data_IF_412900190957
#
_entry.id   IF_412900190957
#
_cell.length_a   1.000
_cell.length_b   1.000
_cell.length_c   1.000
_cell.angle_alpha   90.00
_cell.angle_beta   90.00
_cell.angle_gamma   90.00
#
_symmetry.space_group_name_H-M   'P 1'
#
loop_
_entity.id
_entity.type
_entity.pdbx_description
1 polymer ?
#
# COMPACT_ATOMS: atom_id res chain seq x y z
N UNK A 1 19.56 23.94 -16.39
CA UNK A 1 18.89 22.86 -15.19
C UNK A 1 19.48 21.40 -15.59
N UNK A 2 20.28 20.91 -14.67
CA UNK A 2 21.29 19.70 -14.82
C UNK A 2 20.47 18.12 -14.92
N UNK A 3 19.48 18.31 -15.06
CA UNK A 3 18.82 16.94 -14.74
C UNK A 3 17.65 16.85 -15.79
N UNK A 4 18.06 17.28 -16.56
CA UNK A 4 17.37 17.06 -18.35
C UNK A 4 17.86 16.10 -19.14
N UNK A 5 17.21 14.77 -18.38
CA UNK A 5 17.38 13.24 -19.36
C UNK A 5 16.22 13.16 -20.24
N UNK A 6 16.90 13.35 -21.53
CA UNK A 6 15.96 13.82 -23.14
C UNK A 6 15.03 12.37 -22.73
N UNK A 7 16.01 11.38 -23.02
CA UNK A 7 15.16 9.53 -22.91
C UNK A 7 14.16 9.40 -22.12
N UNK A 8 14.09 10.29 -20.81
CA UNK A 8 13.09 10.13 -20.08
C UNK A 8 11.82 11.37 -20.34
N UNK A 9 12.10 12.35 -20.97
CA UNK A 9 11.34 13.19 -21.62
C UNK A 9 10.58 12.99 -22.95
N UNK A 10 11.39 12.04 -23.54
CA UNK A 10 10.46 11.20 -25.11
C UNK A 10 9.65 10.25 -24.18
N UNK A 11 9.79 9.75 -23.44
CA UNK A 11 9.25 8.23 -23.00
C UNK A 11 8.09 8.97 -22.24
N UNK A 12 7.99 10.40 -21.58
CA UNK A 12 7.00 11.05 -21.01
C UNK A 12 5.72 11.92 -22.21
N UNK A 13 6.32 12.34 -23.13
CA UNK A 13 5.84 12.44 -23.97
C UNK A 13 5.40 11.49 -25.07
N UNK A 14 5.83 10.40 -25.61
CA UNK A 14 5.87 9.03 -25.71
C UNK A 14 4.53 8.50 -24.92
N UNK A 15 4.25 8.14 -23.89
CA UNK A 15 3.27 8.12 -23.16
C UNK A 15 1.70 8.75 -23.69
N UNK A 16 2.28 10.25 -23.87
CA UNK A 16 0.81 11.03 -24.05
C UNK A 16 0.64 10.98 -25.45
N UNK A 17 1.58 10.74 -26.29
CA UNK A 17 1.42 10.54 -27.79
C UNK A 17 0.40 9.38 -27.89
N UNK A 18 1.19 8.43 -27.32
CA UNK A 18 -0.26 6.77 -27.51
C UNK A 18 -1.14 6.51 -26.57
N UNK A 19 -1.63 7.13 -26.37
CA UNK A 19 -2.60 7.61 -24.98
C UNK A 19 -3.99 6.31 -25.21
N UNK A 20 -3.85 6.34 -26.81
CA UNK A 20 -4.57 5.15 -27.05
C UNK A 20 -4.31 3.47 -26.70
N UNK A 21 -2.87 3.09 -26.86
CA UNK A 21 -2.71 2.30 -26.61
C UNK A 21 -2.45 1.80 -25.16
N UNK A 22 -2.55 2.99 -24.34
CA UNK A 22 -2.23 3.00 -22.98
C UNK A 22 -3.56 2.38 -22.62
N UNK A 23 -4.83 2.82 -23.32
CA UNK A 23 -6.12 2.37 -22.96
C UNK A 23 -6.33 1.02 -23.13
N UNK A 24 -6.17 0.73 -24.54
CA UNK A 24 -6.10 -0.75 -24.74
C UNK A 24 -5.41 -1.71 -23.89
N UNK A 25 -4.40 -1.56 -23.31
CA UNK A 25 -3.74 -2.00 -22.42
C UNK A 25 -4.37 -1.88 -21.25
N UNK A 26 -5.07 -0.99 -20.87
CA UNK A 26 -5.71 -0.91 -19.62
C UNK A 26 -7.17 -1.72 -19.66
N UNK A 27 -7.88 -1.87 -20.81
CA UNK A 27 -8.63 -2.77 -21.05
C UNK A 27 -8.46 -4.06 -21.43
N UNK A 28 -7.46 -4.59 -22.28
CA UNK A 28 -6.54 -5.99 -21.74
C UNK A 28 -6.94 -6.21 -19.79
N UNK A 29 -5.97 -5.54 -18.71
CA UNK A 29 -5.97 -5.86 -17.68
C UNK A 29 -7.25 -5.93 -17.31
N UNK A 30 -8.16 -4.72 -17.64
CA UNK A 30 -9.46 -5.22 -17.16
C UNK A 30 -9.70 -6.50 -17.37
N UNK A 31 -10.22 -6.92 -18.78
CA UNK A 31 -10.33 -8.43 -19.15
C UNK A 31 -9.77 -9.66 -18.31
N UNK A 32 -8.46 -9.35 -17.86
CA UNK A 32 -7.54 -10.62 -17.10
C UNK A 32 -7.73 -10.15 -15.97
N UNK A 33 -7.95 -8.90 -15.51
CA UNK A 33 -8.33 -9.15 -14.39
C UNK A 33 -9.89 -9.65 -13.75
N UNK A 34 -11.02 -9.44 -14.73
CA UNK A 34 -11.92 -9.72 -14.07
C UNK A 34 -12.31 -11.50 -14.81
N UNK A 35 -11.61 -12.21 -15.56
CA UNK A 35 -10.99 -13.52 -15.82
C UNK A 35 -10.46 -14.25 -14.70
N UNK A 36 -9.68 -13.40 -13.99
CA UNK A 36 -9.15 -14.03 -12.99
C UNK A 36 -9.39 -13.97 -11.37
N UNK A 37 -10.40 -13.22 -11.58
CA UNK A 37 -11.33 -12.82 -10.63
C UNK A 37 -12.89 -13.62 -10.31
N UNK A 38 -13.22 -13.86 -11.57
CA UNK A 38 -15.01 -14.48 -11.71
C UNK A 38 -14.47 -16.06 -11.90
N UNK A 39 -13.96 -16.40 -12.67
CA UNK A 39 -13.70 -17.78 -13.07
C UNK A 39 -13.53 -18.47 -11.89
N UNK A 40 -12.10 -18.45 -11.21
CA UNK A 40 -12.19 -19.64 -9.59
C UNK A 40 -13.15 -18.91 -9.23
N UNK A 41 -14.17 -18.32 -8.35
CA UNK A 41 -15.02 -18.31 -7.41
C UNK A 41 -16.19 -19.05 -8.37
N UNK A 42 -16.52 -19.24 -9.38
CA UNK A 42 -17.37 -20.12 -10.08
C UNK A 42 -16.76 -21.52 -10.14
N UNK A 43 -15.89 -22.01 -9.77
CA UNK A 43 -15.06 -23.45 -9.61
C UNK A 43 -15.27 -23.80 -8.71
N UNK A 44 -15.41 -25.46 -8.00
CA UNK A 44 -15.32 -26.16 -7.10
C UNK A 44 -13.68 -25.77 -6.26
N UNK A 45 -13.99 -25.72 -4.30
CA UNK A 45 -12.93 -25.68 -4.37
C UNK A 45 -11.37 -26.80 -4.52
N UNK A 46 -10.02 -26.31 -4.74
CA UNK A 46 -9.37 -27.05 -5.03
C UNK A 46 -9.27 -28.33 -4.19
N UNK A 47 -8.71 -29.44 -4.86
CA UNK A 47 -9.01 -30.70 -3.63
C UNK A 47 -7.24 -30.72 -2.94
N UNK A 48 -7.37 -31.06 -2.14
CA UNK A 48 -6.14 -31.37 -1.46
C UNK A 48 -4.71 -31.34 -1.97
N UNK A 49 -4.35 -32.48 -3.49
CA UNK A 49 -3.46 -32.96 -3.99
C UNK A 49 -3.28 -32.13 -5.03
N UNK A 50 -4.35 -31.05 -5.55
CA UNK A 50 -4.45 -30.46 -6.68
C UNK A 50 -2.64 -29.51 -6.63
N UNK A 51 -2.08 -29.71 -7.79
CA UNK A 51 -1.12 -28.36 -8.72
C UNK A 51 -1.38 -27.50 -8.67
N UNK A 52 -0.59 -26.46 -8.75
CA UNK A 52 -0.45 -24.95 -9.13
C UNK A 52 -0.85 -25.24 -10.73
N UNK A 53 -0.44 -25.69 -11.84
CA UNK A 53 -0.28 -26.09 -13.68
C UNK A 53 -2.04 -26.84 -13.85
N UNK A 54 -2.58 -27.73 -12.23
CA UNK A 54 -3.55 -28.66 -12.46
C UNK A 54 -5.12 -28.47 -12.30
N UNK A 55 -4.81 -27.11 -11.74
CA UNK A 55 -5.99 -26.17 -11.14
C UNK A 55 -5.73 -24.82 -11.08
N UNK A 56 -6.95 -24.18 -11.92
CA UNK A 56 -7.15 -22.72 -12.26
C UNK A 56 -7.34 -22.17 -11.28
N UNK A 57 -7.68 -22.09 -9.90
CA UNK A 57 -8.05 -21.53 -8.76
C UNK A 57 -6.67 -21.23 -8.13
N UNK A 58 -5.97 -22.22 -8.34
CA UNK A 58 -4.55 -22.19 -7.20
C UNK A 58 -3.56 -21.59 -8.60
N UNK A 59 -4.09 -21.86 -9.64
CA UNK A 59 -3.02 -20.22 -10.50
C UNK A 59 -3.43 -19.19 -10.75
N UNK A 60 -4.88 -18.76 -10.25
CA UNK A 60 -5.37 -17.69 -10.01
C UNK A 60 -4.77 -17.26 -8.54
N UNK A 61 -4.56 -17.92 -7.81
CA UNK A 61 -4.19 -17.13 -6.41
C UNK A 61 -2.95 -16.97 -6.64
N UNK A 62 -1.94 -17.25 -7.26
CA UNK A 62 -0.63 -17.32 -7.68
C UNK A 62 -0.11 -16.04 -8.46
N UNK A 63 -1.17 -16.13 -9.38
CA UNK A 63 -0.29 -15.14 -10.63
C UNK A 63 -1.67 -13.48 -9.75
N UNK A 64 -2.49 -13.70 -8.93
CA UNK A 64 -3.22 -12.47 -8.01
C UNK A 64 -2.27 -12.29 -7.05
N UNK A 65 -2.25 -13.34 -6.04
CA UNK A 65 -1.45 -12.54 -4.77
C UNK A 65 -0.35 -12.76 -4.99
N UNK A 66 0.42 -13.80 -5.34
CA UNK A 66 2.37 -14.04 -5.52
C UNK A 66 2.68 -13.24 -6.73
N UNK A 67 2.29 -13.05 -7.93
CA UNK A 67 2.72 -12.37 -8.76
C UNK A 67 2.65 -10.65 -9.00
N UNK A 68 1.22 -10.84 -9.11
CA UNK A 68 0.33 -9.01 -9.49
C UNK A 68 0.78 -8.16 -8.02
N UNK A 69 0.35 -8.79 -6.92
CA UNK A 69 0.50 -7.91 -5.73
C UNK A 69 2.23 -7.15 -5.53
N UNK A 70 3.08 -8.04 -5.36
CA UNK A 70 4.33 -7.97 -5.65
C UNK A 70 4.72 -6.80 -6.47
N UNK A 71 4.58 -7.73 -8.07
CA UNK A 71 4.51 -6.38 -8.92
C UNK A 71 4.26 -5.01 -8.85
N UNK A 72 3.17 -4.79 -8.53
CA UNK A 72 2.18 -3.52 -8.14
C UNK A 72 3.27 -3.03 -7.52
N UNK A 73 3.30 -3.52 -5.69
CA UNK A 73 4.34 -2.63 -4.88
C UNK A 73 5.45 -2.08 -5.54
N UNK A 74 6.72 -3.25 -6.31
CA UNK A 74 7.72 -2.96 -7.19
C UNK A 74 7.61 -1.73 -7.99
N UNK A 75 6.54 -1.80 -8.85
CA UNK A 75 6.25 -0.44 -9.73
C UNK A 75 6.05 0.61 -9.23
N UNK A 76 5.66 0.40 -7.90
CA UNK A 76 5.00 2.14 -7.08
C UNK A 76 6.50 2.40 -6.72
N UNK A 77 7.58 2.18 -6.46
CA UNK A 77 8.92 1.88 -5.78
C UNK A 77 9.68 2.54 -6.89
N UNK A 78 9.51 1.98 -8.37
CA UNK A 78 10.21 2.14 -9.31
C UNK A 78 9.61 3.64 -10.22
N UNK A 79 8.30 3.42 -10.15
CA UNK A 79 7.99 4.82 -11.42
C UNK A 79 7.08 5.66 -10.34
N UNK A 80 6.57 5.45 -9.36
CA UNK A 80 5.94 5.79 -8.55
C UNK A 80 4.57 5.86 -9.10
N UNK A 81 3.37 6.18 -9.15
CA UNK A 81 1.86 5.63 -9.18
C UNK A 81 1.74 5.42 -10.57
N UNK A 82 2.85 5.07 -11.19
CA UNK A 82 2.32 4.55 -12.88
C UNK A 82 1.05 3.64 -12.67
N UNK A 83 1.58 2.36 -11.92
CA UNK A 83 0.17 1.60 -12.00
C UNK A 83 -0.90 2.01 -11.70
N UNK A 84 -1.52 2.91 -10.64
CA UNK A 84 -3.10 3.49 -10.75
C UNK A 84 -3.01 4.81 -12.12
N UNK A 85 -1.92 4.91 -13.16
CA UNK A 85 -2.72 5.60 -14.32
C UNK A 85 -2.53 4.40 -15.40
N UNK A 86 -1.64 3.40 -15.38
CA UNK A 86 -1.43 3.01 -16.70
C UNK A 86 -2.12 1.58 -16.81
N UNK A 87 -1.97 0.91 -15.39
CA UNK A 87 -1.99 -0.44 -15.27
C UNK A 87 -3.60 -0.86 -14.55
N UNK A 88 -3.73 -0.05 -13.22
CA UNK A 88 -5.18 -0.39 -12.40
C UNK A 88 -5.98 -0.57 -12.66
N UNK A 89 -7.03 -2.17 -12.91
CA UNK A 89 -8.61 -1.95 -13.68
C UNK A 89 -9.22 -1.32 -13.08
N UNK A 90 -9.71 -1.31 -11.69
CA UNK A 90 -10.40 -0.24 -10.64
C UNK A 90 -10.34 1.53 -11.40
N UNK A 91 -9.69 1.73 -11.67
CA UNK A 91 -9.27 2.71 -11.90
C UNK A 91 -9.38 3.45 -13.29
N UNK A 92 -9.32 2.04 -14.46
CA UNK A 92 -10.05 2.25 -15.31
C UNK A 92 -11.31 2.17 -15.88
N UNK A 93 -11.90 1.40 -15.27
CA UNK A 93 -13.44 0.91 -14.83
C UNK A 93 -13.81 2.55 -14.22
N UNK A 94 -13.28 3.01 -13.03
CA UNK A 94 -13.86 4.28 -12.68
C UNK A 94 -13.98 5.27 -13.49
N UNK A 95 -13.24 5.37 -13.96
CA UNK A 95 -12.60 6.79 -15.31
C UNK A 95 -14.04 6.13 -17.04
N UNK A 96 -13.92 5.32 -16.90
CA UNK A 96 -14.90 4.82 -18.02
C UNK A 96 -16.02 5.12 -17.70
N UNK A 97 -16.76 4.92 -16.21
CA UNK A 97 -17.79 5.35 -15.58
C UNK A 97 -17.87 6.30 -15.42
N UNK A 98 -17.24 7.13 -15.32
CA UNK A 98 -17.17 8.30 -14.68
C UNK A 98 -17.22 9.46 -15.97
N UNK A 99 -17.37 8.68 -17.68
CA UNK A 99 -17.86 9.72 -18.18
C UNK A 99 -19.37 9.57 -18.27
N UNK A 100 -20.01 8.64 -18.18
CA UNK A 100 -21.45 8.94 -17.80
C UNK A 100 -22.21 8.94 -16.67
N UNK A 101 -20.85 10.18 -15.63
CA UNK A 101 -21.47 10.32 -14.48
C UNK A 101 -22.42 11.50 -14.84
N UNK A 102 -23.53 11.25 -13.63
CA UNK A 102 -24.42 12.34 -13.42
C UNK A 102 -23.30 13.64 -13.00
N UNK A 103 -22.43 13.68 -12.75
CA UNK A 103 -21.68 14.93 -11.98
C UNK A 103 -21.99 15.75 -11.26
N UNK A 104 -22.63 14.84 -9.60
CA UNK A 104 -22.95 15.55 -8.59
C UNK A 104 -22.14 16.55 -7.78
N UNK A 105 -20.76 16.23 -7.92
CA UNK A 105 -19.83 17.58 -7.43
C UNK A 105 -19.19 15.93 -6.13
N UNK A 106 -18.04 16.54 -5.47
CA UNK A 106 -17.36 15.80 -4.75
C UNK A 106 -18.18 16.33 -3.34
N UNK A 107 -18.45 16.04 -2.54
CA UNK A 107 -19.27 16.10 -1.50
C UNK A 107 -18.13 16.51 -0.33
N UNK A 108 -17.79 17.41 0.38
CA UNK A 108 -17.03 17.75 1.31
C UNK A 108 -16.61 16.61 2.25
N UNK A 109 -17.29 16.10 2.73
CA UNK A 109 -17.27 14.56 3.72
C UNK A 109 -16.49 13.41 2.91
N UNK A 110 -16.40 13.39 1.65
CA UNK A 110 -15.70 11.85 0.83
C UNK A 110 -14.73 13.29 0.62
N UNK A 111 -14.56 14.00 0.88
CA UNK A 111 -12.75 14.82 0.61
C UNK A 111 -11.86 15.02 1.91
N UNK A 112 -12.23 14.00 2.60
CA UNK A 112 -11.65 13.99 3.88
C UNK A 112 -10.34 13.19 3.83
N UNK A 113 -9.30 13.12 4.11
CA UNK A 113 -7.98 13.06 3.67
C UNK A 113 -7.57 11.67 4.88
N UNK A 114 -8.69 10.85 5.55
CA UNK A 114 -8.20 10.12 6.49
C UNK A 114 -8.94 8.45 5.57
N UNK A 115 -9.77 9.22 4.86
CA UNK A 115 -11.02 7.89 4.25
C UNK A 115 -9.84 6.73 3.79
N UNK A 116 -8.23 7.09 3.18
CA UNK A 116 -7.88 6.18 2.87
C UNK A 116 -7.23 5.16 3.57
N UNK A 117 -6.59 5.43 5.28
CA UNK A 117 -6.36 5.14 5.92
C UNK A 117 -6.89 4.41 6.56
N UNK A 118 -8.52 4.69 6.70
CA UNK A 118 -9.30 4.00 7.44
C UNK A 118 -9.84 2.55 6.66
N UNK A 119 -9.93 3.33 5.34
CA UNK A 119 -10.38 1.88 4.30
C UNK A 119 -9.06 0.76 3.86
N UNK A 120 -7.63 1.23 4.28
CA UNK A 120 -6.90 0.53 4.22
C UNK A 120 -7.01 -0.56 5.32
N UNK A 121 -7.21 0.03 6.82
CA UNK A 121 -6.90 -0.82 7.73
C UNK A 121 -8.46 -1.61 7.93
N UNK A 122 -9.70 -1.05 7.75
CA UNK A 122 -10.81 -2.34 7.89
C UNK A 122 -10.93 -3.04 6.64
N UNK A 123 -10.37 -2.79 5.15
CA UNK A 123 -10.25 -3.64 4.34
C UNK A 123 -8.87 -4.92 4.62
N UNK A 124 -7.85 -4.45 5.53
CA UNK A 124 -6.62 -5.34 5.86
C UNK A 124 -7.04 -6.11 6.60
N UNK A 125 -8.36 -5.38 7.90
CA UNK A 125 -8.68 -6.14 9.04
C UNK A 125 -9.80 -7.65 8.40
N UNK A 126 -10.56 -6.91 7.70
CA UNK A 126 -11.49 -7.92 7.21
C UNK A 126 -11.13 -8.75 6.14
N UNK A 127 -10.19 -8.48 5.40
CA UNK A 127 -9.39 -9.46 4.51
C UNK A 127 -8.86 -10.44 5.12
N UNK A 128 -8.04 -10.40 6.58
CA UNK A 128 -8.01 -11.64 7.61
C UNK A 128 -8.61 -12.04 8.29
N UNK A 129 -10.42 -11.59 8.47
CA UNK A 129 -11.57 -12.26 8.74
C UNK A 129 -11.68 -13.20 7.99
N UNK A 130 -11.78 -13.51 6.87
CA UNK A 130 -12.36 -14.48 5.43
C UNK A 130 -11.22 -14.78 4.70
N UNK A 131 -10.33 -14.92 5.19
CA UNK A 131 -9.11 -15.31 4.48
C UNK A 131 -8.94 -15.28 2.85
N UNK A 132 -9.10 -13.94 2.75
CA UNK A 132 -9.00 -13.27 1.08
C UNK A 132 -7.61 -14.09 0.45
N UNK A 133 -6.75 -14.20 0.79
CA UNK A 133 -5.80 -14.89 0.02
C UNK A 133 -5.70 -16.59 -0.34
N UNK A 134 -6.70 -16.99 0.61
CA UNK A 134 -6.83 -18.37 0.36
C UNK A 134 -8.23 -18.56 -0.13
N UNK A 135 -8.97 -18.00 -0.43
CA UNK A 135 -10.31 -18.43 -1.26
C UNK A 135 -10.43 -17.37 -2.25
N UNK A 136 -10.82 -17.96 -3.26
CA UNK A 136 -11.88 -17.01 -4.49
C UNK A 136 -12.78 -15.88 -4.34
N UNK A 137 -13.80 -16.76 -3.55
CA UNK A 137 -14.80 -16.26 -3.28
C UNK A 137 -14.68 -14.65 -2.08
N UNK A 138 -13.85 -14.96 -1.18
CA UNK A 138 -13.77 -13.88 -0.42
C UNK A 138 -13.10 -12.58 -1.59
N UNK A 139 -11.67 -13.16 -2.25
CA UNK A 139 -10.95 -11.62 -2.95
C UNK A 139 -12.02 -11.36 -3.97
N UNK A 140 -13.30 -12.18 -4.53
CA UNK A 140 -13.80 -11.44 -5.39
C UNK A 140 -15.32 -10.53 -4.36
N UNK A 141 -15.24 -10.86 -3.46
CA UNK A 141 -15.97 -10.05 -2.44
C UNK A 141 -15.40 -8.61 -2.14
N UNK A 142 -14.16 -8.87 -1.77
CA UNK A 142 -13.38 -7.70 -1.33
C UNK A 142 -13.12 -6.88 -2.99
N UNK A 143 -12.24 -7.07 -3.64
CA UNK A 143 -11.89 -6.90 -4.58
C UNK A 143 -12.89 -6.34 -5.63
N UNK A 144 -14.07 -7.20 -5.58
CA UNK A 144 -15.06 -7.38 -6.54
C UNK A 144 -16.11 -6.31 -6.57
N UNK A 145 -16.40 -6.32 -4.80
CA UNK A 145 -16.87 -4.90 -4.28
C UNK A 145 -16.42 -3.88 -4.40
N UNK A 146 -15.25 -3.41 -4.13
CA UNK A 146 -14.40 -2.17 -4.33
C UNK A 146 -14.56 -1.74 -5.50
N UNK A 147 -14.44 -2.86 -6.89
CA UNK A 147 -14.82 -2.64 -8.14
C UNK A 147 -16.18 -1.99 -8.62
N UNK A 148 -16.63 -2.62 -7.63
CA UNK A 148 -18.14 -1.76 -8.01
C UNK A 148 -18.48 -1.06 -7.33
N UNK A 149 -18.19 -0.76 -5.90
CA UNK A 149 -17.73 0.63 -5.66
C UNK A 149 -17.31 1.91 -6.07
N UNK A 150 -16.22 1.78 -7.06
CA UNK A 150 -15.33 2.43 -7.90
C UNK A 150 -16.17 3.08 -9.05
N UNK A 151 -16.89 1.63 -9.95
CA UNK A 151 -18.19 2.49 -11.12
C UNK A 151 -18.61 3.55 -9.96
N UNK A 152 -19.92 2.80 -9.33
CA UNK A 152 -20.87 3.49 -8.59
C UNK A 152 -20.27 4.65 -8.45
N UNK A 153 -19.15 5.59 -7.55
CA UNK A 153 -18.49 6.55 -7.40
C UNK A 153 -18.45 7.23 -8.54
N UNK A 154 -17.71 6.34 -9.41
CA UNK A 154 -17.37 7.16 -10.93
C UNK A 154 -18.79 7.50 -11.66
N UNK A 155 -20.05 7.09 -11.50
CA UNK A 155 -21.28 7.57 -12.10
C UNK A 155 -21.94 8.48 -11.64
N UNK A 156 -21.60 8.58 -10.30
CA UNK A 156 -22.34 10.08 -9.03
C UNK A 156 -21.15 11.01 -9.11
N UNK A 157 -20.50 10.92 -9.07
CA UNK A 157 -19.45 12.23 -8.51
C UNK A 157 -18.62 13.20 -9.56
N UNK A 158 -18.57 12.26 -10.83
CA UNK A 158 -17.51 13.28 -11.93
C UNK A 158 -17.82 12.94 -12.98
N UNK A 159 -17.22 13.69 -13.69
CA UNK A 159 -17.16 13.58 -15.77
C UNK A 159 -15.74 13.28 -15.88
N UNK A 160 -15.27 12.03 -16.30
CA UNK A 160 -14.09 11.60 -16.71
C UNK A 160 -13.01 12.05 -15.99
N UNK A 161 -13.36 11.64 -14.32
CA UNK A 161 -12.32 12.10 -13.22
C UNK A 161 -12.13 10.62 -12.32
N UNK A 162 -11.24 10.56 -11.56
CA UNK A 162 -10.89 9.32 -10.76
C UNK A 162 -11.10 9.34 -9.41
N UNK A 163 -12.37 9.97 -8.85
CA UNK A 163 -12.74 10.42 -7.64
C UNK A 163 -12.53 8.92 -6.87
N UNK A 164 -12.64 7.81 -7.15
CA UNK A 164 -12.51 7.00 -6.09
C UNK A 164 -11.30 6.54 -5.46
N UNK A 165 -10.05 6.44 -7.00
CA UNK A 165 -8.60 6.37 -6.70
C UNK A 165 -8.22 7.23 -5.73
N UNK A 166 -8.51 8.50 -5.75
CA UNK A 166 -8.02 9.96 -4.99
C UNK A 166 -8.46 9.46 -3.23
N UNK A 167 -9.96 9.20 -3.23
CA UNK A 167 -10.59 9.57 -1.64
C UNK A 167 -10.73 8.43 -0.91
N UNK A 168 -11.31 7.40 -1.77
CA UNK A 168 -11.82 6.33 -1.10
C UNK A 168 -10.65 5.02 -1.53
N UNK A 169 -10.45 4.57 -2.27
CA UNK A 169 -9.74 3.15 -2.70
C UNK A 169 -8.64 3.37 -1.83
N UNK A 170 -8.94 1.80 -0.77
CA UNK A 170 -7.92 1.47 0.05
C UNK A 170 -6.43 1.56 0.20
N UNK A 171 -5.64 1.09 -1.03
CA UNK A 171 -4.24 1.00 -1.34
C UNK A 171 -4.14 2.66 -1.74
N UNK A 172 -4.70 3.33 -2.03
CA UNK A 172 -4.32 4.93 -2.60
C UNK A 172 -3.29 5.56 -1.48
N UNK A 173 -3.63 5.36 -0.14
CA UNK A 173 -2.48 6.00 0.73
C UNK A 173 -1.09 5.26 0.74
N UNK A 174 -1.17 4.09 0.93
CA UNK A 174 -0.02 3.29 0.85
C UNK A 174 1.04 3.69 -0.40
N UNK A 175 0.33 3.79 -1.83
CA UNK A 175 0.78 3.99 -3.26
C UNK A 175 1.37 5.41 -2.90
N UNK A 176 0.95 6.07 -2.15
CA UNK A 176 1.13 7.74 -2.09
C UNK A 176 2.32 7.41 -1.06
N UNK A 177 2.43 6.83 -0.42
CA UNK A 177 3.44 6.96 0.90
C UNK A 177 4.90 6.24 0.07
N UNK A 178 4.59 5.13 -0.92
CA UNK A 178 5.37 4.44 -1.65
C UNK A 178 6.14 4.63 -2.66
N UNK A 179 5.37 5.81 -3.58
CA UNK A 179 5.46 6.92 -4.23
C UNK A 179 6.49 7.59 -4.27
N UNK A 180 6.68 8.45 -2.83
CA UNK A 180 7.75 9.10 -2.14
C UNK A 180 9.29 8.62 -2.80
N UNK A 181 9.60 7.34 -2.44
CA UNK A 181 10.98 6.57 -2.72
C UNK A 181 11.25 6.72 -4.19
N UNK A 182 10.15 6.78 -5.20
CA UNK A 182 10.46 6.69 -6.48
C UNK A 182 11.48 7.67 -7.27
N UNK A 183 12.47 7.04 -8.36
CA UNK A 183 13.31 7.92 -8.64
C UNK A 183 12.89 8.73 -10.29
N UNK A 184 11.86 7.77 -10.30
CA UNK A 184 11.40 9.02 -11.36
C UNK A 184 9.92 9.35 -11.62
N UNK A 185 9.70 10.55 -11.94
CA UNK A 185 8.48 11.16 -11.54
C UNK A 185 7.64 12.78 -12.40
N UNK A 186 6.87 12.52 -12.55
CA UNK A 186 6.75 14.11 -13.37
C UNK A 186 6.96 15.07 -12.10
N UNK A 187 7.80 16.26 -12.84
CA UNK A 187 7.90 17.18 -11.94
C UNK A 187 7.48 18.41 -12.69
N UNK A 188 7.07 19.52 -12.40
CA UNK A 188 6.71 20.66 -12.45
C UNK A 188 7.32 21.76 -12.32
N UNK A 189 7.77 22.57 -13.27
CA UNK A 189 8.28 24.21 -13.21
C UNK A 189 7.07 25.05 -12.85
N UNK A 190 7.20 25.45 -11.66
CA UNK A 190 6.16 26.63 -12.14
C UNK A 190 6.36 27.58 -12.07
N UNK A 191 7.54 28.22 -12.91
CA UNK A 191 8.10 29.41 -13.32
C UNK A 191 7.88 29.33 -15.17
N UNK A 192 8.03 28.24 -15.38
CA UNK A 192 7.67 28.17 -17.22
C UNK A 192 5.92 27.91 -17.15
N UNK A 193 5.14 27.36 -16.29
CA UNK A 193 4.10 27.52 -15.85
C UNK A 193 2.81 28.60 -16.29
N UNK A 194 4.02 29.31 -15.54
CA UNK A 194 3.32 30.50 -15.57
C UNK A 194 3.90 31.50 -16.93
N UNK A 195 4.81 31.51 -17.37
CA UNK A 195 5.44 32.20 -18.41
C UNK A 195 4.46 31.65 -19.55
N UNK A 196 3.95 30.39 -19.58
CA UNK A 196 2.94 29.65 -21.08
C UNK A 196 3.73 30.04 -22.17
N UNK A 197 5.13 29.45 -22.70
CA UNK A 197 4.84 29.96 -23.77
C UNK A 197 4.93 28.99 -24.99
N UNK A 198 5.28 29.48 -26.21
CA UNK A 198 4.63 28.92 -27.34
C UNK A 198 5.89 27.31 -27.70
N UNK A 199 4.46 26.07 -27.78
CA UNK A 199 3.42 25.98 -28.40
C UNK A 199 2.36 26.00 -27.27
N UNK A 200 1.24 26.52 -27.29
CA UNK A 200 -0.17 26.52 -26.62
C UNK A 200 -0.59 24.92 -26.70
N UNK A 201 -0.50 24.40 -25.91
CA UNK A 201 -1.32 22.56 -25.79
C UNK A 201 -2.65 22.85 -25.22
N UNK A 202 -3.97 22.19 -25.92
CA UNK A 202 -5.62 22.15 -24.56
C UNK A 202 -4.92 22.03 -23.42
N UNK A 203 -5.70 22.23 -22.74
CA UNK A 203 -5.40 21.96 -20.65
C UNK A 203 -5.45 20.52 -20.98
N UNK A 204 -4.41 19.31 -20.39
CA UNK A 204 -4.74 18.17 -20.13
C UNK A 204 -5.77 17.86 -19.08
N UNK A 205 -6.77 16.44 -19.17
CA UNK A 205 -7.52 15.81 -17.85
C UNK A 205 -6.53 15.25 -17.04
N UNK A 206 -6.07 16.01 -16.25
CA UNK A 206 -5.67 14.78 -15.42
C UNK A 206 -7.14 14.35 -14.47
N UNK A 207 -6.43 13.01 -14.23
CA UNK A 207 -7.30 12.04 -14.14
C UNK A 207 -7.70 12.48 -12.32
N UNK A 208 -6.77 12.58 -11.38
CA UNK A 208 -6.89 12.58 -10.56
C UNK A 208 -7.40 13.67 -9.91
N UNK A 209 -7.73 14.46 -10.60
CA UNK A 209 -7.82 16.16 -10.40
C UNK A 209 -6.59 17.05 -9.64
N UNK A 210 -5.92 17.11 -10.15
CA UNK A 210 -4.49 17.51 -8.95
C UNK A 210 -4.23 19.41 -9.72
N UNK A 211 -3.87 19.84 -9.01
CA UNK A 211 -3.73 21.11 -9.67
C UNK A 211 -1.90 21.02 -10.06
N UNK A 212 -2.03 20.67 -11.78
CA UNK A 212 -0.87 20.40 -11.84
C UNK A 212 0.51 21.53 -11.29
N UNK A 213 0.00 22.83 -11.70
CA UNK A 213 0.74 24.24 -11.49
C UNK A 213 1.38 23.86 -9.84
N UNK A 214 0.85 23.58 -8.70
CA UNK A 214 1.42 23.23 -7.67
C UNK A 214 1.70 21.72 -7.22
N UNK A 215 2.41 20.88 -8.11
CA UNK A 215 2.41 19.53 -7.83
C UNK A 215 3.96 19.35 -7.59
N UNK A 216 4.38 18.89 -6.53
CA UNK A 216 5.90 19.01 -5.64
C UNK A 216 6.44 17.92 -5.84
N UNK A 217 5.49 16.75 -5.81
CA UNK A 217 6.14 15.36 -5.67
C UNK A 217 5.10 14.40 -6.48
N UNK A 218 5.38 12.92 -5.63
CA UNK A 218 5.28 12.09 -6.71
C UNK A 218 3.98 11.27 -5.93
N UNK A 219 3.77 11.89 -4.91
CA UNK A 219 2.24 10.96 -3.72
C UNK A 219 0.99 11.01 -4.61
N UNK A 220 0.52 11.88 -5.03
CA UNK A 220 -0.31 12.26 -5.84
C UNK A 220 -0.94 11.82 -7.27
N UNK A 221 0.27 12.15 -8.03
CA UNK A 221 0.49 12.14 -9.30
C UNK A 221 0.18 10.45 -9.72
N UNK A 222 -0.63 9.97 -10.59
CA UNK A 222 -0.92 8.74 -11.27
C UNK A 222 0.38 8.14 -12.16
N UNK A 223 0.95 9.51 -12.35
CA UNK A 223 2.37 8.79 -13.78
C UNK A 223 1.60 8.74 -14.86
N UNK A 224 0.45 9.26 -15.27
CA UNK A 224 -0.15 8.46 -16.54
C UNK A 224 0.41 9.17 -18.07
N UNK A 225 1.06 10.28 -17.44
CA UNK A 225 1.79 11.11 -18.66
C UNK A 225 0.92 12.09 -19.83
N UNK A 226 -0.46 11.93 -19.07
CA UNK A 226 -0.74 12.90 -19.91
C UNK A 226 -0.79 14.53 -20.29
N UNK A 227 -0.20 15.14 -19.27
CA UNK A 227 0.01 16.47 -18.31
C UNK A 227 1.76 16.48 -19.21
N UNK A 228 2.41 15.42 -19.61
CA UNK A 228 3.36 15.45 -20.19
C UNK A 228 4.12 16.86 -21.29
N UNK A 229 4.47 17.72 -21.14
CA UNK A 229 5.35 18.54 -22.32
C UNK A 229 4.39 19.83 -22.01
N UNK A 230 3.44 19.60 -21.01
CA UNK A 230 2.34 21.12 -21.00
C UNK A 230 3.14 22.19 -20.75
N UNK A 231 3.10 23.34 -21.35
CA UNK A 231 3.63 24.83 -20.96
C UNK A 231 5.32 24.52 -21.31
N UNK A 232 6.05 23.28 -21.82
CA UNK A 232 7.34 22.93 -21.54
C UNK A 232 7.59 23.24 -20.29
N UNK A 233 6.59 22.79 -19.51
CA UNK A 233 6.69 22.95 -17.90
C UNK A 233 6.38 21.98 -17.24
N UNK A 234 5.65 20.94 -17.71
CA UNK A 234 5.78 19.49 -17.45
C UNK A 234 6.51 18.16 -17.70
N UNK A 235 7.94 17.67 -16.95
CA UNK A 235 8.58 16.91 -17.44
C UNK A 235 8.77 15.62 -16.90
N UNK A 236 8.79 14.12 -17.53
CA UNK A 236 9.45 13.73 -16.69
C UNK A 236 11.06 13.57 -16.34
N UNK A 237 11.44 13.29 -14.93
CA UNK A 237 12.56 13.42 -14.68
C UNK A 237 12.95 12.37 -13.72
N UNK A 238 14.25 11.96 -14.07
CA UNK A 238 15.11 11.02 -13.09
C UNK A 238 15.26 11.91 -11.26
N UNK A 239 15.07 11.51 -10.36
CA UNK A 239 15.58 12.37 -8.71
C UNK A 239 15.98 11.19 -7.91
N UNK A 240 16.89 11.59 -7.07
CA UNK A 240 17.33 10.69 -6.10
C UNK A 240 15.89 9.99 -5.19
N UNK A 241 16.32 8.82 -5.04
CA UNK A 241 14.87 8.24 -4.20
C UNK A 241 14.75 8.93 -2.80
N UNK A 242 15.60 9.17 -2.30
CA UNK A 242 15.66 10.01 -1.27
C UNK A 242 15.15 11.72 -1.09
N UNK A 243 15.17 11.81 -2.36
CA UNK A 243 15.07 13.52 -2.57
C UNK A 243 13.67 14.14 -1.80
N UNK A 244 12.35 13.36 -2.19
CA UNK A 244 11.70 14.04 -1.96
C UNK A 244 11.14 13.59 0.15
N UNK A 245 11.59 13.23 0.53
CA UNK A 245 12.62 12.93 1.90
C UNK A 245 12.73 13.44 3.02
N UNK A 246 13.86 14.13 2.07
CA UNK A 246 15.56 15.21 2.71
C UNK A 246 14.39 16.57 1.83
N UNK A 247 13.95 16.38 1.40
CA UNK A 247 13.02 17.87 1.27
C UNK A 247 11.49 18.01 2.20
N UNK A 248 11.53 16.99 2.91
CA UNK A 248 9.96 17.03 3.17
C UNK A 248 9.97 18.17 4.91
N UNK A 249 9.11 18.53 5.15
CA UNK A 249 8.88 20.21 5.58
C UNK A 249 6.84 19.52 6.41
N UNK A 250 7.05 20.00 7.55
CA UNK A 250 6.00 19.83 8.00
C UNK A 250 4.40 20.56 7.51
N UNK A 251 4.50 21.10 6.47
CA UNK A 251 3.06 21.97 5.56
C UNK A 251 3.18 20.78 4.06
N UNK A 252 4.06 19.96 4.27
CA UNK A 252 4.47 18.94 2.73
C UNK A 252 3.96 17.82 3.42
N UNK A 253 4.12 16.96 4.66
CA UNK A 253 3.69 15.74 5.11
C UNK A 253 2.30 15.76 5.51
N UNK A 254 1.37 15.05 5.19
CA UNK A 254 0.02 15.16 5.68
C UNK A 254 -0.37 14.32 6.90
N UNK A 255 -0.74 14.92 7.99
CA UNK A 255 -1.04 13.52 9.23
C UNK A 255 -1.29 12.83 8.97
N UNK A 256 -2.30 12.29 8.09
CA UNK A 256 -2.67 10.94 7.76
C UNK A 256 -1.50 9.86 6.85
N UNK A 257 -0.71 10.41 6.43
CA UNK A 257 0.63 9.23 5.49
C UNK A 257 1.16 9.12 6.90
N UNK A 258 1.26 9.76 7.70
CA UNK A 258 2.50 9.56 9.04
C UNK A 258 1.32 8.46 10.12
N UNK A 259 0.47 8.54 10.20
CA UNK A 259 -0.55 8.00 10.76
C UNK A 259 -0.62 6.53 9.93
N UNK A 260 -1.06 6.58 8.76
CA UNK A 260 -0.58 5.14 8.03
C UNK A 260 0.14 4.70 8.00
N UNK A 261 1.00 5.26 8.17
CA UNK A 261 2.78 4.46 7.77
C UNK A 261 2.75 3.61 9.38
N UNK A 262 2.37 4.67 10.67
CA UNK A 262 2.90 3.63 11.96
C UNK A 262 1.88 2.76 12.17
N UNK A 263 0.23 3.12 11.99
CA UNK A 263 -1.00 2.15 12.33
C UNK A 263 -1.26 1.29 11.49
N UNK A 264 -0.76 1.22 10.45
CA UNK A 264 -1.63 0.60 9.06
C UNK A 264 -0.16 0.08 8.01
N UNK A 265 0.75 0.76 7.89
CA UNK A 265 1.77 -0.10 6.88
C UNK A 265 2.57 -1.02 8.09
N UNK A 266 2.81 -0.27 9.00
CA UNK A 266 3.85 -0.75 9.94
C UNK A 266 3.44 -1.61 11.24
N UNK A 267 2.23 -1.05 12.05
CA UNK A 267 1.58 -1.74 12.79
C UNK A 267 0.74 -2.61 12.30
N UNK A 268 -0.41 -2.27 11.75
CA UNK A 268 -1.38 -3.39 11.45
C UNK A 268 -1.06 -4.64 10.56
N UNK A 269 -0.02 -4.21 9.42
CA UNK A 269 0.04 -5.32 7.89
C UNK A 269 0.64 -6.32 8.50
N UNK A 270 1.51 -6.10 9.29
CA UNK A 270 2.87 -6.61 9.99
C UNK A 270 1.97 -7.92 11.36
N UNK A 271 0.78 -7.41 12.15
CA UNK A 271 0.61 -7.76 13.14
C UNK A 271 -0.36 -9.15 11.71
N UNK A 272 -1.61 -7.90 10.45
CA UNK A 272 -1.76 -9.79 9.90
C UNK A 272 -0.92 -10.22 9.26
N UNK A 273 0.32 -10.20 8.90
CA UNK A 273 1.19 -11.22 8.18
C UNK A 273 1.12 -12.09 9.78
N UNK A 274 1.70 -11.72 10.96
CA UNK A 274 2.19 -12.69 12.41
C UNK A 274 0.91 -13.17 12.47
N UNK A 275 0.30 -12.68 12.39
CA UNK A 275 -0.97 -13.50 13.68
C UNK A 275 -1.31 -15.37 13.25
N UNK A 276 -0.71 -15.65 12.10
CA UNK A 276 -0.94 -17.10 11.87
C UNK A 276 0.07 -17.96 12.60
N UNK A 277 1.23 -17.65 12.72
CA UNK A 277 2.69 -18.20 13.20
C UNK A 277 2.71 -17.68 14.48
N UNK A 278 2.17 -16.71 15.12
CA UNK A 278 2.33 -15.89 16.67
C UNK A 278 2.05 -17.32 17.78
N UNK A 279 3.13 -17.37 18.62
CA UNK A 279 2.69 -18.08 19.73
C UNK A 279 1.87 -17.22 20.98
N UNK A 280 1.95 -16.11 20.78
CA UNK A 280 1.04 -15.23 21.69
C UNK A 280 -0.07 -15.58 21.40
N UNK A 281 -0.56 -14.64 20.22
CA UNK A 281 -2.11 -15.30 19.38
C UNK A 281 -2.83 -17.16 19.78
N UNK A 282 -1.79 -17.81 20.14
CA UNK A 282 -1.72 -19.14 20.32
C UNK A 282 -2.42 -19.22 21.83
N UNK A 283 -1.51 -18.66 22.50
CA UNK A 283 -1.63 -18.45 24.00
C UNK A 283 -3.11 -17.74 24.24
N UNK A 284 -3.65 -16.65 23.52
CA UNK A 284 -4.47 -15.58 23.69
C UNK A 284 -5.71 -16.56 23.72
N UNK A 285 -5.57 -17.05 22.60
CA UNK A 285 -7.01 -17.73 22.18
C UNK A 285 -7.16 -19.29 23.08
N UNK A 286 -6.11 -19.87 23.71
CA UNK A 286 -5.94 -20.75 24.42
C UNK A 286 -6.28 -20.49 25.54
N UNK A 287 -6.04 -19.35 26.48
CA UNK A 287 -6.60 -18.61 27.82
C UNK A 287 -8.01 -18.50 27.16
N UNK A 288 -8.24 -17.89 26.35
CA UNK A 288 -9.79 -17.24 26.29
C UNK A 288 -10.73 -18.40 26.18
N UNK A 289 -10.61 -19.61 25.32
CA UNK A 289 -11.07 -20.53 25.41
C UNK A 289 -11.32 -21.19 26.35
N UNK A 290 -10.00 -21.85 27.03
CA UNK A 290 -10.25 -22.05 28.88
C UNK A 290 -11.13 -21.54 29.85
N UNK A 291 -11.00 -20.48 29.64
CA UNK A 291 -11.84 -19.38 30.69
C UNK A 291 -13.40 -19.05 30.12
N UNK A 292 -13.83 -19.58 28.82
CA UNK A 292 -14.99 -20.00 28.36
C UNK A 292 -15.63 -21.13 28.92
N UNK A 293 -15.12 -22.27 28.76
CA UNK A 293 -15.01 -23.25 29.07
C UNK A 293 -15.62 -23.30 30.42
N UNK A 294 -14.60 -23.02 31.12
CA UNK A 294 -14.42 -23.29 33.11
C UNK A 294 -15.70 -22.25 33.19
N UNK A 295 -16.59 -21.39 32.76
CA UNK A 295 -17.65 -20.91 32.77
C UNK A 295 -18.98 -20.89 31.69
N UNK A 296 -18.72 -22.27 31.25
CA UNK A 296 -20.08 -22.51 30.36
C UNK A 296 -20.62 -22.21 29.62
N UNK A 297 -19.56 -20.67 28.85
CA UNK A 297 -20.16 -20.18 27.78
C UNK A 297 -19.73 -20.77 26.19
N UNK A 298 -20.95 -21.48 25.80
CA UNK A 298 -20.19 -22.10 24.22
C UNK A 298 -20.07 -21.55 23.26
N UNK A 299 -21.39 -20.77 23.04
CA UNK A 299 -21.63 -19.48 21.87
C UNK A 299 -20.76 -19.05 21.37
N UNK A 300 -19.52 -18.65 21.53
CA UNK A 300 -18.26 -18.19 21.16
C UNK A 300 -17.12 -18.77 20.35
N UNK A 301 -17.16 -20.56 21.11
CA UNK A 301 -16.99 -21.14 20.48
C UNK A 301 -17.18 -22.02 19.18
N UNK A 302 -18.50 -21.27 18.77
CA UNK A 302 -19.45 -22.29 17.32
C UNK A 302 -19.02 -21.21 16.31
N UNK A 303 -18.55 -21.88 15.24
CA UNK A 303 -18.02 -21.64 13.70
C UNK A 303 -19.36 -21.21 12.98
N UNK A 304 -20.44 -20.42 13.39
CA UNK A 304 -21.83 -20.86 12.62
C UNK A 304 -22.19 -19.13 12.07
N UNK A 305 -20.80 -18.60 11.87
CA UNK A 305 -20.78 -17.49 10.90
C UNK A 305 -20.59 -17.54 9.51
N UNK A 306 -21.63 -16.74 8.85
CA UNK A 306 -21.45 -16.90 7.75
C UNK A 306 -19.87 -16.53 6.93
N UNK A 307 -20.14 -17.39 5.82
CA UNK A 307 -18.27 -17.54 5.33
C UNK A 307 -18.12 -15.66 5.01
N UNK A 308 -18.91 -14.80 4.43
CA UNK A 308 -18.61 -13.23 4.26
C UNK A 308 -18.34 -12.66 5.48
N UNK A 309 -18.44 -12.91 6.48
CA UNK A 309 -18.25 -12.21 8.05
C UNK A 309 -16.84 -12.57 8.47
N UNK A 310 -16.72 -14.41 8.86
CA UNK A 310 -15.67 -15.17 9.02
C UNK A 310 -15.31 -16.20 8.24
N UNK A 311 -14.32 -16.75 7.75
CA UNK A 311 -13.69 -18.10 6.83
C UNK A 311 -14.94 -19.34 7.35
N UNK A 312 -15.36 -19.26 6.46
CA UNK A 312 -16.39 -20.94 6.72
C UNK A 312 -16.69 -22.04 5.19
N UNK A 313 -15.71 -22.73 5.54
CA UNK A 313 -15.28 -23.42 4.42
C UNK A 313 -15.28 -25.25 4.94
N UNK A 314 -16.08 -25.72 5.88
CA UNK A 314 -16.08 -27.08 6.39
C UNK A 314 -16.04 -27.86 5.26
N UNK A 315 -16.27 -27.75 4.22
CA UNK A 315 -15.48 -29.03 3.25
C UNK A 315 -14.03 -28.99 3.30
N UNK A 316 -13.47 -28.13 3.78
CA UNK A 316 -11.72 -28.30 3.51
C UNK A 316 -11.25 -27.93 5.47
N UNK A 317 -12.71 -28.41 6.36
CA UNK A 317 -12.13 -28.12 7.57
C UNK A 317 -11.24 -26.83 8.08
N UNK A 318 -11.53 -25.97 7.18
CA UNK A 318 -11.23 -24.54 7.61
C UNK A 318 -12.55 -23.52 7.78
N UNK A 319 -12.73 -23.33 9.27
CA UNK A 319 -13.31 -22.44 9.75
C UNK A 319 -13.60 -21.97 11.09
N UNK A 320 -13.43 -20.96 11.06
CA UNK A 320 -13.21 -19.98 11.76
C UNK A 320 -14.30 -19.65 12.87
N UNK A 321 -14.34 -19.82 14.39
CA UNK A 321 -15.14 -19.61 15.71
C UNK A 321 -15.53 -17.68 16.06
N UNK A 322 -16.77 -17.39 16.37
CA UNK A 322 -16.62 -16.04 16.83
C UNK A 322 -15.00 -16.07 17.94
N UNK A 323 -14.91 -17.00 18.53
CA UNK A 323 -13.86 -16.49 19.53
C UNK A 323 -12.58 -15.82 18.43
N UNK A 324 -12.24 -16.66 17.60
CA UNK A 324 -11.24 -16.31 16.23
C UNK A 324 -11.40 -15.62 15.99
N UNK A 325 -12.54 -14.93 15.12
CA UNK A 325 -12.62 -13.59 15.05
C UNK A 325 -12.52 -12.84 15.68
N UNK A 326 -12.62 -12.59 17.03
CA UNK A 326 -12.25 -11.70 18.37
C UNK A 326 -10.62 -11.45 18.37
N UNK A 327 -10.85 -13.00 18.77
CA UNK A 327 -8.80 -12.92 19.03
C UNK A 327 -8.26 -12.37 17.68
N UNK A 328 -8.59 -12.44 16.28
CA UNK A 328 -7.86 -12.12 15.54
C UNK A 328 -8.26 -9.93 15.17
N UNK A 329 -9.23 -9.60 15.69
CA UNK A 329 -9.68 -8.39 16.02
C UNK A 329 -8.61 -7.76 16.72
N UNK A 330 -8.81 -8.55 18.12
CA UNK A 330 -7.64 -8.03 19.25
C UNK A 330 -6.33 -8.40 18.80
N UNK A 331 -5.59 -9.08 18.23
CA UNK A 331 -4.11 -9.24 18.17
C UNK A 331 -3.80 -8.01 16.66
N UNK A 332 -4.82 -8.20 15.66
CA UNK A 332 -3.95 -7.21 14.62
C UNK A 332 -4.26 -5.34 15.41
N UNK A 333 -5.25 -5.31 15.90
CA UNK A 333 -5.55 -4.00 16.84
C UNK A 333 -4.22 -3.82 17.89
N UNK A 334 -4.24 -4.13 18.78
CA UNK A 334 -3.02 -4.16 19.86
C UNK A 334 -2.02 -4.21 19.01
N UNK A 335 -1.31 -5.16 17.89
CA UNK A 335 -0.31 -5.02 16.79
C UNK A 335 -0.19 -3.69 16.37
N UNK A 336 -1.18 -2.91 15.91
CA UNK A 336 -1.41 -1.57 15.26
C UNK A 336 -1.58 -0.33 16.57
N UNK A 337 -2.10 -0.65 17.62
CA UNK A 337 -1.77 0.37 18.51
C UNK A 337 -0.37 0.38 19.30
N UNK A 338 -0.17 -0.65 19.71
CA UNK A 338 1.95 -0.99 20.26
C UNK A 338 2.78 -0.19 19.32
N UNK A 339 2.78 -0.86 17.99
CA UNK A 339 3.56 -0.49 17.54
C UNK A 339 3.41 0.75 16.66
N UNK A 340 2.05 1.16 16.44
CA UNK A 340 1.79 2.69 16.19
C UNK A 340 2.34 3.76 17.03
N UNK A 341 1.85 3.57 18.55
CA UNK A 341 1.92 4.30 19.73
C UNK A 341 3.40 4.21 19.34
N UNK A 342 4.29 3.36 19.99
CA UNK A 342 5.64 3.57 20.09
C UNK A 342 6.41 4.11 19.33
N UNK A 343 6.31 3.77 17.99
CA UNK A 343 6.53 4.58 16.97
C UNK A 343 6.65 6.32 16.82
N UNK A 344 5.17 6.39 17.34
CA UNK A 344 4.95 7.72 17.20
C UNK A 344 5.61 8.26 18.49
N UNK A 345 5.41 7.78 19.62
CA UNK A 345 6.63 8.02 21.08
C UNK A 345 8.02 8.48 20.49
N UNK A 346 8.46 7.54 20.48
CA UNK A 346 9.80 7.79 19.66
C UNK A 346 10.13 8.72 18.35
N UNK A 347 9.25 8.96 17.95
CA UNK A 347 9.61 10.05 16.61
C UNK A 347 9.19 11.64 17.47
N UNK A 348 8.29 11.58 18.32
CA UNK A 348 8.01 12.59 19.44
C UNK A 348 9.54 13.03 19.90
N UNK A 349 9.90 12.07 20.26
CA UNK A 349 11.16 12.22 21.34
C UNK A 349 12.16 12.65 20.88
N UNK A 350 12.26 12.11 19.49
CA UNK A 350 13.81 12.32 18.42
C UNK A 350 13.50 13.43 18.00
N UNK A 351 12.17 14.45 18.00
CA UNK A 351 11.69 15.88 17.74
C UNK A 351 11.51 17.20 18.77
N UNK A 352 11.84 16.32 20.18
CA UNK A 352 12.06 17.05 21.28
C UNK A 352 13.27 17.26 21.11
N UNK A 353 14.45 16.15 21.18
CA UNK A 353 15.74 16.10 21.48
C UNK A 353 16.50 16.95 20.57
N UNK A 354 15.61 17.72 19.05
CA UNK A 354 16.19 18.88 18.19
C UNK A 354 15.76 20.05 18.81
N UNK A 355 14.71 20.26 19.47
CA UNK A 355 13.92 21.63 20.22
C UNK A 355 13.31 22.24 19.53
N UNK A 356 12.75 21.46 17.90
CA UNK A 356 11.41 21.97 17.87
C UNK A 356 10.65 20.35 17.30
N UNK A 357 9.80 20.71 18.23
CA UNK A 357 8.30 19.55 17.65
C UNK A 357 8.13 19.63 16.30
N UNK A 358 8.24 20.54 15.43
CA UNK A 358 7.72 20.37 13.96
C UNK A 358 8.51 19.33 13.15
N UNK A 359 9.67 19.11 13.49
CA UNK A 359 10.88 18.11 13.37
C UNK A 359 10.01 16.71 13.40
N UNK A 360 8.99 16.88 14.04
CA UNK A 360 8.33 14.95 14.10
C UNK A 360 7.72 14.68 12.32
N UNK A 361 7.38 15.48 11.88
CA UNK A 361 6.55 14.94 10.65
C UNK A 361 8.13 14.49 9.31
N UNK A 362 9.10 15.36 9.01
CA UNK A 362 9.91 15.01 8.66
C UNK A 362 10.75 13.97 9.28
N UNK A 363 10.87 13.81 10.91
CA UNK A 363 11.63 12.67 10.83
C UNK A 363 10.88 11.07 10.71
N UNK A 364 9.39 11.39 10.99
CA UNK A 364 8.41 10.08 10.85
C UNK A 364 8.49 9.36 9.34
N UNK A 365 8.54 10.33 8.31
CA UNK A 365 8.68 9.63 6.94
C UNK A 365 10.13 9.00 6.76
N UNK A 366 11.28 9.31 7.55
CA UNK A 366 12.40 8.21 7.32
C UNK A 366 12.22 7.49 7.52
N UNK A 367 11.30 6.29 8.21
CA UNK A 367 10.96 4.97 8.54
C UNK A 367 10.02 4.47 7.07
N UNK A 368 9.38 5.43 6.08
CA UNK A 368 8.85 5.16 4.81
C UNK A 368 9.63 3.86 3.93
N UNK A 369 11.10 3.55 3.61
CA UNK A 369 11.64 2.50 3.56
C UNK A 369 11.66 1.59 3.84
N UNK A 370 11.91 1.39 5.59
CA UNK A 370 11.68 0.22 6.02
C UNK A 370 10.14 -0.03 6.24
N UNK A 371 9.17 0.57 6.11
CA UNK A 371 7.34 -0.15 5.85
C UNK A 371 7.66 -0.60 5.00
N UNK A 372 7.79 0.02 3.40
CA UNK A 372 8.16 -0.47 2.34
C UNK A 372 8.60 -1.48 2.09
N UNK A 373 9.92 -1.70 2.42
CA UNK A 373 10.19 -3.27 2.58
C UNK A 373 9.71 -4.47 3.43
N UNK A 374 9.16 -4.03 4.84
CA UNK A 374 7.81 -4.46 5.14
C UNK A 374 6.90 -5.27 4.67
N UNK A 375 5.88 -4.53 3.91
CA UNK A 375 4.96 -4.79 3.18
C UNK A 375 5.40 -5.91 1.38
N UNK A 376 6.60 -5.45 1.54
CA UNK A 376 7.04 -5.91 0.49
C UNK A 376 7.34 -7.33 0.67
N UNK A 377 8.31 -7.49 1.80
CA UNK A 377 8.02 -8.91 2.30
C UNK A 377 7.28 -9.90 2.94
N UNK A 378 6.08 -9.21 3.51
CA UNK A 378 4.95 -9.80 3.96
C UNK A 378 4.20 -10.57 2.61
N UNK A 379 3.83 -9.91 1.60
CA UNK A 379 3.01 -9.76 0.41
C UNK A 379 3.79 -11.30 -0.23
N UNK A 380 5.31 -11.20 -0.41
CA UNK A 380 6.00 -12.10 -0.77
C UNK A 380 6.09 -13.42 -0.28
N UNK A 381 5.66 -13.69 1.32
CA UNK A 381 5.58 -14.59 1.70
C UNK A 381 4.55 -15.62 0.83
N UNK A 382 3.46 -15.38 0.58
CA UNK A 382 2.57 -15.87 0.29
C UNK A 382 2.78 -16.84 -0.99
N UNK A 383 3.80 -15.63 -2.20
CA UNK A 383 4.71 -16.24 -3.35
C UNK A 383 5.73 -17.52 -2.96
N UNK A 384 6.26 -17.59 -2.26
CA UNK A 384 7.15 -18.30 -1.16
C UNK A 384 6.19 -19.66 -0.81
N UNK A 385 5.43 -19.39 -0.13
CA UNK A 385 4.58 -20.46 0.51
C UNK A 385 4.26 -21.39 -1.05
N UNK A 386 3.50 -20.73 -1.49
CA UNK A 386 2.37 -21.41 -3.13
C UNK A 386 4.05 -21.82 -3.58
N UNK A 387 5.41 -21.60 -4.30
CA UNK A 387 6.61 -21.87 -4.93
C UNK A 387 6.98 -23.20 -3.71
N UNK A 388 6.72 -23.37 -2.49
CA UNK A 388 7.37 -24.07 -1.99
C UNK A 388 6.44 -25.59 -1.84
N UNK A 389 5.65 -25.55 -2.05
CA UNK A 389 4.41 -26.53 -2.12
C UNK A 389 4.43 -27.04 -3.43
N UNK A 390 4.83 -26.27 -4.40
CA UNK A 390 5.50 -27.00 -5.30
C UNK A 390 6.70 -27.94 -5.67
N UNK A 391 7.70 -27.55 -4.47
CA UNK A 391 8.55 -28.61 -4.00
C UNK A 391 9.80 -27.74 -4.69
N UNK A 392 10.22 -26.29 -4.82
CA UNK A 392 10.89 -25.92 -4.82
C UNK A 392 11.79 -25.27 -3.67
N UNK A 393 13.28 -25.95 -3.58
CA UNK A 393 13.58 -25.44 -2.70
C UNK A 393 14.02 -24.19 -2.42
N UNK A 394 14.16 -23.31 -1.86
CA UNK A 394 13.81 -21.68 -1.98
C UNK A 394 14.61 -21.06 -0.94
N UNK A 395 16.27 -21.73 -0.41
CA UNK A 395 17.15 -21.61 -0.23
C UNK A 395 17.61 -20.14 0.35
N UNK A 396 17.95 -19.52 -1.05
CA UNK A 396 18.32 -18.02 -1.61
C UNK A 396 17.46 -17.04 -0.47
N UNK A 397 16.20 -17.29 -0.75
CA UNK A 397 14.67 -16.57 0.31
C UNK A 397 15.34 -15.96 1.65
N UNK A 398 15.71 -16.71 2.19
CA UNK A 398 15.82 -16.05 3.21
C UNK A 398 17.21 -15.35 3.47
N UNK A 399 18.01 -15.50 3.51
CA UNK A 399 19.53 -14.42 3.25
C UNK A 399 19.16 -13.11 2.44
N UNK A 400 18.20 -13.07 1.28
CA UNK A 400 17.45 -11.94 0.71
C UNK A 400 16.74 -11.35 1.33
N UNK A 401 15.60 -12.01 2.37
CA UNK A 401 14.73 -11.23 3.45
C UNK A 401 15.60 -10.55 4.12
N UNK A 402 16.70 -10.95 4.84
CA UNK A 402 17.14 -10.64 5.74
C UNK A 402 18.13 -9.48 5.33
N UNK A 403 19.17 -9.16 3.88
CA UNK A 403 19.68 -8.71 3.61
C UNK A 403 18.33 -7.12 2.82
N UNK A 404 17.30 -7.68 2.77
CA UNK A 404 16.11 -6.37 2.28
C UNK A 404 15.61 -5.50 3.65
N UNK A 405 15.43 -6.46 4.57
CA UNK A 405 15.22 -5.98 5.66
C UNK A 405 16.91 -4.74 6.34
N UNK A 406 17.70 -5.35 6.93
CA UNK A 406 18.86 -4.63 6.83
C UNK A 406 19.10 -3.51 6.37
N UNK A 407 19.04 -3.74 4.85
CA UNK A 407 18.85 -2.29 4.17
C UNK A 407 18.25 -1.34 3.83
N UNK A 408 17.05 -1.97 4.19
CA UNK A 408 15.84 -1.08 4.40
C UNK A 408 15.86 -0.14 5.82
N UNK A 409 16.26 -0.65 6.94
CA UNK A 409 17.29 -0.34 8.64
C UNK A 409 18.10 0.85 8.28
N UNK A 410 19.26 0.65 7.28
CA UNK A 410 20.12 1.56 7.11
C UNK A 410 19.80 2.44 6.39
N UNK A 411 18.43 2.11 5.58
CA UNK A 411 18.93 3.57 4.48
C UNK A 411 17.78 4.42 5.04
N UNK A 412 16.62 3.70 6.11
CA UNK A 412 15.63 5.04 7.30
C UNK A 412 16.77 5.39 8.53
N UNK A 413 18.04 4.94 8.90
CA UNK A 413 18.54 5.46 9.93
C UNK A 413 19.41 6.45 9.03
N UNK A 414 20.09 6.56 7.41
CA UNK A 414 20.95 7.30 6.76
C UNK A 414 20.09 8.86 6.32
N UNK A 415 18.65 8.33 6.05
CA UNK A 415 17.79 9.31 5.77
C UNK A 415 17.17 10.45 6.94
N UNK A 416 17.29 9.84 8.27
CA UNK A 416 17.59 10.00 9.90
C UNK A 416 18.33 10.85 9.80
N UNK A 417 19.30 10.47 10.03
CA UNK A 417 20.95 11.35 9.69
C UNK A 417 20.65 12.63 8.97
N UNK A 418 20.69 12.56 7.52
CA UNK A 418 20.96 13.58 6.84
C UNK A 418 19.65 14.41 7.31
N UNK A 419 18.25 14.12 7.82
CA UNK A 419 17.12 14.91 8.07
C UNK A 419 17.61 15.72 9.23
N UNK A 420 17.74 15.08 10.51
CA UNK A 420 18.51 15.84 11.27
C UNK A 420 20.10 16.75 11.32
N UNK A 421 20.49 16.25 10.63
CA UNK A 421 22.10 17.18 9.66
C UNK A 421 21.49 18.44 9.27
N UNK A 422 20.66 18.44 8.33
CA UNK A 422 19.85 19.37 7.19
C UNK A 422 19.37 20.82 8.19
N UNK A 423 19.04 20.63 9.23
CA UNK A 423 17.84 21.16 10.23
C UNK A 423 19.90 21.93 11.27
N UNK A 424 20.47 21.95 10.92
CA UNK A 424 21.70 22.59 12.09
C UNK A 424 21.25 21.99 13.56
N UNK A 425 21.32 21.28 14.10
CA UNK A 425 21.16 20.24 15.14
C UNK A 425 22.64 20.01 15.24
N UNK A 426 23.48 20.82 16.27
CA UNK A 426 24.63 20.41 16.68
C UNK A 426 24.87 18.68 17.33
N UNK A 427 26.37 18.31 17.28
CA UNK A 427 26.30 16.41 17.30
C UNK A 427 25.62 16.11 18.67
N UNK A 428 25.55 17.25 20.09
CA UNK A 428 25.00 16.62 21.43
C UNK A 428 23.45 16.51 20.87
N UNK A 429 22.28 17.40 20.20
CA UNK A 429 21.12 17.10 19.85
C UNK A 429 21.19 15.60 18.72
N UNK A 430 21.82 15.47 18.21
CA UNK A 430 22.05 14.83 17.34
C UNK A 430 21.64 13.25 17.46
N UNK A 431 22.31 13.12 18.72
CA UNK A 431 22.74 11.83 18.89
C UNK A 431 21.80 11.36 19.80
N UNK A 432 20.97 11.61 20.22
CA UNK A 432 19.68 10.88 21.16
C UNK A 432 18.47 10.86 20.43
N UNK A 433 18.17 12.28 19.00
CA UNK A 433 17.58 11.53 18.61
C UNK A 433 17.66 10.42 17.37
N UNK A 434 18.98 10.27 16.92
CA UNK A 434 19.55 8.96 16.41
C UNK A 434 19.15 7.94 17.15
N UNK A 435 19.14 8.06 18.71
CA UNK A 435 18.98 6.53 19.46
C UNK A 435 17.64 6.40 18.97
N UNK A 436 16.46 7.23 19.17
CA UNK A 436 15.17 7.34 18.86
C UNK A 436 15.15 6.30 17.89
N UNK A 437 15.67 6.79 16.72
CA UNK A 437 15.28 6.17 15.66
C UNK A 437 15.74 4.56 15.10
N UNK A 438 17.28 4.53 15.99
CA UNK A 438 17.64 3.12 15.86
C UNK A 438 16.83 2.12 16.55
N UNK A 439 15.95 3.14 18.17
CA UNK A 439 15.29 2.01 18.75
C UNK A 439 13.97 2.02 17.79
N UNK A 440 13.45 2.67 17.12
CA UNK A 440 12.29 2.48 16.12
C UNK A 440 12.43 1.84 14.67
N UNK A 441 13.67 2.05 14.52
CA UNK A 441 14.56 0.93 13.51
C UNK A 441 14.35 -0.70 14.12
N UNK A 442 14.82 -1.02 14.79
CA UNK A 442 15.19 -1.84 15.72
C UNK A 442 13.78 -2.79 16.26
N UNK A 443 12.84 -1.73 16.65
CA UNK A 443 11.62 -2.37 17.08
C UNK A 443 10.80 -3.31 15.48
N UNK A 444 10.88 -2.38 14.90
CA UNK A 444 10.27 -3.12 13.09
C UNK A 444 11.02 -4.00 13.53
N UNK A 445 12.45 -4.06 13.02
CA UNK A 445 12.85 -5.02 12.36
C UNK A 445 13.05 -6.70 13.19
N UNK A 446 12.82 -6.07 14.97
CA UNK A 446 12.70 -6.93 15.83
C UNK A 446 11.15 -8.01 15.49
N UNK A 447 10.03 -7.05 15.22
CA UNK A 447 8.64 -7.46 14.44
C UNK A 447 9.19 -8.62 13.33
N UNK A 448 9.70 -8.00 12.51
CA UNK A 448 10.11 -8.91 11.46
C UNK A 448 10.94 -10.15 11.55
N UNK A 449 11.81 -9.72 12.32
CA UNK A 449 12.60 -11.09 12.53
C UNK A 449 12.07 -12.26 13.96
N UNK A 450 10.80 -11.87 14.52
CA UNK A 450 10.07 -12.94 15.00
C UNK A 450 9.42 -13.41 14.13
N UNK A 451 8.68 -12.76 12.77
CA UNK A 451 7.96 -13.39 11.69
C UNK A 451 8.56 -14.78 10.84
N UNK A 452 9.98 -14.33 10.88
CA UNK A 452 10.60 -15.22 10.00
C UNK A 452 11.58 -16.11 10.31
N UNK A 453 11.77 -15.95 11.57
CA UNK A 453 13.23 -16.87 12.18
C UNK A 453 12.88 -16.79 13.59
N UNK A 454 12.44 -16.36 14.32
CA UNK A 454 11.77 -16.10 15.39
C UNK A 454 10.80 -17.61 15.99
N UNK A 455 9.86 -17.26 14.98
CA UNK A 455 8.18 -18.37 15.12
C UNK A 455 8.24 -19.56 13.82
#
# INVERSE_FOLDING_TARGET
>A
MPDLNPALQRLGDGMRRHGATIRTVQWAVVLFYAVLLVLPAMLPLPDSQAHLLDNLTLLAQFLFWGIWWPFVLLSIVLFGRLWCGVLCPEGALSEWASRYGRGLGVPRGLRWAGWPTLAFCLTTLYGQLISVYDYAQAALLILGGSTVAAVVVGLLFARGKRVWCRYLCPVSGVFALLARLAPVHFHVDEKRWLENPAPRRPPPNCAPLLDIRRMRGAADCHACGRCSGQRDAVRLIARSSNQEILQATPTTVSPWDVRLLFFGVIGLAMGAFQWTVSPWFIALKQALAQWLVSRQVAWPLMDNAPWWLLTHYPQLNDSFSWLDGFCIVVYLGMSALLMGTALMLLMRLAARFTGDAAHYWPLAITLLPLGGAGLFLGLSATTVKLLRYEGLLLDWVQPARALLLVAAIGWSLLLGWKVLGRDGAGPIRRMPAMTCLVLASGLVGYGWWLQFWGW
#
